data_IF_631382217888
#
_entry.id   IF_631382217888
#
_cell.length_a   1.000
_cell.length_b   1.000
_cell.length_c   1.000
_cell.angle_alpha   90.00
_cell.angle_beta   90.00
_cell.angle_gamma   90.00
#
_symmetry.space_group_name_H-M   'P 1'
#
loop_
_entity.id
_entity.type
_entity.pdbx_description
1 polymer ?
#
# COMPACT_ATOMS: atom_id res chain seq x y z
N UNK A 1 -7.97 -18.16 -14.31
CA UNK A 1 -7.57 -17.05 -14.06
C UNK A 1 -7.95 -15.78 -13.48
N UNK A 2 -7.60 -15.58 -12.09
CA UNK A 2 -8.22 -14.06 -11.24
C UNK A 2 -7.31 -13.01 -11.29
N UNK A 3 -7.72 -12.11 -11.76
CA UNK A 3 -7.35 -10.70 -11.63
C UNK A 3 -7.75 -10.20 -10.45
N UNK A 4 -7.01 -9.37 -9.55
CA UNK A 4 -8.19 -8.59 -8.68
C UNK A 4 -7.22 -6.92 -8.79
N UNK A 5 -7.25 -5.85 -8.78
CA UNK A 5 -7.02 -4.28 -8.66
C UNK A 5 -7.57 -3.95 -7.12
N UNK A 6 -6.98 -3.44 -6.03
CA UNK A 6 -7.20 -2.72 -5.62
C UNK A 6 -6.40 -1.31 -5.14
N UNK A 7 -7.01 -0.24 -4.29
CA UNK A 7 -6.25 1.34 -4.11
C UNK A 7 -6.30 1.42 -2.75
N UNK A 8 -5.49 1.65 -1.96
CA UNK A 8 -5.64 1.92 -0.24
C UNK A 8 -5.20 3.73 -0.30
N UNK A 9 -6.09 4.86 0.08
CA UNK A 9 -5.79 5.52 0.19
C UNK A 9 -4.65 6.18 1.64
N UNK A 10 -4.11 7.43 1.98
CA UNK A 10 -3.34 7.35 2.98
C UNK A 10 -4.32 8.29 4.23
N UNK A 11 -4.38 7.11 5.17
CA UNK A 11 -5.19 7.33 6.26
C UNK A 11 -5.14 8.80 6.78
N UNK A 12 -6.33 9.40 6.99
CA UNK A 12 -6.35 10.78 7.55
C UNK A 12 -7.12 10.70 8.76
N UNK A 13 -6.49 10.47 9.98
CA UNK A 13 -7.08 10.08 11.43
C UNK A 13 -7.86 11.87 11.64
N UNK A 14 -9.27 11.12 12.34
CA UNK A 14 -10.33 11.94 12.58
C UNK A 14 -10.78 12.88 11.46
N UNK A 15 -10.22 13.11 10.42
CA UNK A 15 -10.17 13.63 9.24
C UNK A 15 -9.63 15.32 9.82
N UNK A 16 -8.66 15.10 10.34
CA UNK A 16 -7.71 16.45 10.88
C UNK A 16 -7.28 17.11 9.91
N UNK A 17 -6.72 16.95 9.47
CA UNK A 17 -5.95 17.51 8.26
C UNK A 17 -6.49 17.56 6.67
N UNK A 18 -7.33 18.77 6.57
CA UNK A 18 -8.19 19.39 5.99
C UNK A 18 -7.45 19.89 4.50
N UNK A 19 -5.89 19.92 4.59
CA UNK A 19 -5.35 20.49 3.62
C UNK A 19 -4.40 19.41 2.56
N UNK A 20 -4.49 18.13 2.86
CA UNK A 20 -4.01 16.87 2.84
C UNK A 20 -2.25 16.81 3.41
N UNK A 21 -2.24 17.53 4.30
CA UNK A 21 -0.94 17.09 5.04
C UNK A 21 -0.41 15.59 5.78
N UNK A 22 -1.55 15.34 5.80
CA UNK A 22 -1.56 13.55 5.85
C UNK A 22 -0.69 12.80 5.12
N UNK A 23 -0.86 13.01 3.77
CA UNK A 23 -0.07 12.88 3.00
C UNK A 23 1.66 12.61 3.19
N UNK A 24 1.93 13.75 3.37
CA UNK A 24 3.47 14.31 3.64
C UNK A 24 4.54 13.38 4.60
N UNK A 25 5.50 13.42 4.24
CA UNK A 25 6.22 12.84 5.86
C UNK A 25 7.62 13.84 5.32
N UNK A 26 8.04 14.56 6.10
CA UNK A 26 9.27 15.44 6.38
C UNK A 26 10.49 14.83 6.94
N UNK A 27 11.46 14.60 6.28
CA UNK A 27 12.92 14.03 7.18
C UNK A 27 13.99 15.18 6.69
N UNK A 28 14.12 16.30 8.42
CA UNK A 28 15.16 17.00 7.96
C UNK A 28 16.77 16.09 8.27
N UNK A 29 17.65 17.06 7.60
CA UNK A 29 19.07 16.60 7.47
C UNK A 29 19.85 16.88 8.27
N UNK A 30 19.50 17.76 9.37
CA UNK A 30 20.22 18.36 9.91
C UNK A 30 19.89 18.01 11.84
N UNK A 31 20.30 17.03 12.60
CA UNK A 31 20.33 16.46 13.82
C UNK A 31 20.89 17.10 15.12
N UNK A 32 21.39 17.93 15.14
CA UNK A 32 22.40 18.59 16.03
C UNK A 32 21.23 19.43 17.33
N UNK A 33 19.51 19.45 17.44
CA UNK A 33 18.61 19.75 18.26
C UNK A 33 17.77 19.30 18.13
N UNK A 34 17.78 17.88 18.66
CA UNK A 34 15.73 17.38 18.92
C UNK A 34 15.08 18.03 19.63
N UNK A 35 15.32 19.27 20.10
CA UNK A 35 14.74 19.84 21.27
C UNK A 35 14.66 21.76 21.30
N UNK A 36 15.18 22.46 19.94
CA UNK A 36 15.58 23.78 20.19
C UNK A 36 14.48 24.60 19.06
N UNK A 37 13.50 25.04 19.09
CA UNK A 37 12.72 26.05 18.55
C UNK A 37 13.46 26.98 18.03
N UNK A 38 14.00 27.50 17.10
CA UNK A 38 14.83 27.83 16.34
C UNK A 38 14.99 27.95 14.87
N UNK A 39 14.27 28.70 14.33
CA UNK A 39 14.13 28.52 12.79
C UNK A 39 15.03 29.38 12.33
N UNK A 40 16.16 29.03 12.30
CA UNK A 40 17.42 29.45 11.93
C UNK A 40 17.84 29.45 10.41
N UNK A 41 16.37 30.60 9.96
CA UNK A 41 17.26 30.59 8.25
C UNK A 41 18.46 30.40 8.11
N UNK A 42 18.79 29.52 7.29
CA UNK A 42 20.09 29.79 6.26
C UNK A 42 20.86 28.44 5.21
N UNK A 43 20.04 27.30 5.99
CA UNK A 43 20.38 25.83 4.96
C UNK A 43 19.97 24.63 5.37
N UNK A 44 19.02 25.16 5.94
CA UNK A 44 17.99 23.91 6.51
C UNK A 44 17.58 23.02 5.19
N UNK A 45 18.28 21.96 4.99
CA UNK A 45 18.08 21.06 4.24
C UNK A 45 16.93 20.05 4.37
N UNK A 46 15.79 20.12 4.13
CA UNK A 46 15.06 18.46 4.33
C UNK A 46 14.45 17.91 2.58
N UNK A 47 14.16 16.76 3.26
CA UNK A 47 13.66 16.11 1.75
C UNK A 47 12.31 15.27 2.44
N UNK A 48 10.99 15.57 1.72
CA UNK A 48 9.97 15.13 2.03
C UNK A 48 9.58 13.44 0.83
N UNK A 49 9.02 13.20 1.49
CA UNK A 49 8.22 12.26 0.37
C UNK A 49 6.55 12.13 0.82
N UNK A 50 6.17 12.14 -0.40
CA UNK A 50 4.26 12.29 -0.37
C UNK A 50 4.29 10.72 -0.82
N UNK A 51 3.35 10.74 0.18
CA UNK A 51 2.82 8.95 -0.19
C UNK A 51 1.13 10.01 -0.60
N UNK A 52 0.58 8.73 -2.24
CA UNK A 52 -0.30 8.91 -2.62
C UNK A 52 -1.07 7.86 -2.38
N UNK A 53 -0.85 7.03 -1.36
CA UNK A 53 -1.31 5.46 -1.36
C UNK A 53 -0.92 4.60 -2.26
N UNK A 54 -1.41 3.24 -1.89
CA UNK A 54 -1.36 2.49 -2.38
C UNK A 54 -1.59 1.85 -3.73
N UNK A 55 -1.57 1.15 -4.50
CA UNK A 55 -1.68 0.06 -5.59
C UNK A 55 -1.38 -0.95 -5.37
N UNK A 56 -2.42 -2.07 -5.31
CA UNK A 56 -1.70 -3.43 -5.45
C UNK A 56 -2.96 -4.27 -6.41
N UNK A 57 -2.04 -5.17 -7.52
CA UNK A 57 -2.19 -5.94 -8.49
C UNK A 57 -2.24 -7.05 -8.06
N UNK A 58 -2.68 -8.25 -8.24
CA UNK A 58 -2.86 -9.65 -7.56
C UNK A 58 -2.82 -10.41 -9.31
N UNK A 59 -2.35 -11.35 -9.01
CA UNK A 59 -2.97 -12.11 -10.06
C UNK A 59 -2.86 -13.74 -9.82
N UNK A 60 -3.71 -14.84 -9.74
CA UNK A 60 -3.90 -15.94 -9.33
C UNK A 60 -4.30 -16.82 -10.21
N UNK A 61 -3.56 -17.84 -10.65
CA UNK A 61 -3.86 -19.27 -11.00
C UNK A 61 -4.01 -20.50 -10.59
N UNK A 62 -5.51 -20.88 -10.54
CA UNK A 62 -6.09 -21.92 -9.69
C UNK A 62 -6.34 -22.93 -10.64
N UNK A 63 -5.73 -24.48 -10.44
CA UNK A 63 -5.66 -25.53 -11.02
C UNK A 63 -6.89 -26.37 -10.45
N UNK A 64 -8.17 -26.59 -10.58
CA UNK A 64 -9.10 -27.01 -10.33
C UNK A 64 -9.87 -28.23 -10.63
N UNK A 65 -9.87 -29.63 -9.61
CA UNK A 65 -11.20 -30.90 -9.95
C UNK A 65 -12.14 -30.55 -8.93
N UNK A 66 -13.63 -31.65 -9.98
CA UNK A 66 -14.32 -31.80 -9.41
C UNK A 66 -14.38 -33.37 -9.14
N UNK A 67 -14.51 -33.57 -7.46
CA UNK A 67 -14.48 -34.72 -7.05
C UNK A 67 -15.67 -35.64 -7.17
N UNK A 68 -15.89 -36.69 -8.19
CA UNK A 68 -17.06 -37.18 -8.81
C UNK A 68 -16.91 -38.22 -7.75
N UNK A 69 -17.84 -38.96 -7.32
CA UNK A 69 -17.79 -40.05 -6.38
C UNK A 69 -19.54 -40.74 -6.85
N UNK A 70 -19.43 -42.20 -6.89
CA UNK A 70 -21.05 -42.61 -7.61
C UNK A 70 -21.63 -42.86 -6.51
N UNK A 71 -23.07 -42.51 -6.87
CA UNK A 71 -23.75 -42.29 -5.65
C UNK A 71 -23.84 -40.94 -4.41
N UNK A 72 -22.99 -39.98 -4.92
CA UNK A 72 -23.29 -38.52 -3.83
C UNK A 72 -24.08 -37.77 -4.94
N UNK A 73 -25.03 -36.85 -4.05
CA UNK A 73 -25.56 -35.82 -4.93
C UNK A 73 -25.16 -34.11 -5.26
N UNK A 74 -24.16 -34.12 -4.13
CA UNK A 74 -23.37 -32.99 -4.10
C UNK A 74 -22.25 -33.71 -4.62
N UNK A 75 -21.34 -32.56 -5.74
CA UNK A 75 -19.78 -32.53 -6.18
C UNK A 75 -18.99 -31.43 -5.94
N UNK A 76 -18.32 -31.73 -4.49
CA UNK A 76 -17.03 -30.80 -4.22
C UNK A 76 -16.19 -30.97 -4.68
N UNK A 77 -15.75 -29.63 -5.62
CA UNK A 77 -14.43 -29.03 -5.61
C UNK A 77 -13.14 -28.91 -5.13
N UNK A 78 -12.34 -28.98 -5.59
CA UNK A 78 -11.05 -28.50 -4.74
C UNK A 78 -9.99 -27.68 -5.72
N UNK A 79 -9.51 -26.33 -5.62
CA UNK A 79 -8.44 -26.32 -6.06
C UNK A 79 -6.85 -26.15 -5.73
N UNK A 80 -6.08 -25.86 -6.12
CA UNK A 80 -4.52 -25.63 -6.53
C UNK A 80 -4.23 -24.00 -6.67
N UNK A 81 -3.76 -23.33 -6.32
CA UNK A 81 -3.33 -22.29 -7.15
C UNK A 81 -2.21 -21.76 -6.60
N UNK A 82 -1.13 -20.89 -7.38
CA UNK A 82 -0.54 -19.97 -7.37
C UNK A 82 -0.51 -18.58 -7.84
N UNK A 83 -0.28 -17.40 -6.37
CA UNK A 83 -0.65 -16.42 -6.79
C UNK A 83 0.94 -15.30 -7.06
N UNK A 84 0.29 -14.02 -6.87
CA UNK A 84 1.22 -12.94 -7.13
C UNK A 84 0.89 -11.65 -7.02
N UNK A 85 1.20 -10.83 -6.43
CA UNK A 85 1.09 -9.41 -6.26
C UNK A 85 2.11 -8.02 -6.11
N UNK A 86 1.22 -7.42 -6.98
CA UNK A 86 2.56 -6.09 -7.58
C UNK A 86 2.04 -5.03 -6.85
N UNK A 87 2.71 -4.71 -5.80
CA UNK A 87 2.78 -3.42 -5.14
C UNK A 87 3.09 -2.25 -5.49
N UNK A 88 2.34 -1.11 -6.05
CA UNK A 88 2.90 -0.20 -5.87
C UNK A 88 2.79 1.18 -5.23
N UNK A 89 3.89 1.89 -4.08
CA UNK A 89 3.86 2.60 -3.37
C UNK A 89 5.11 3.80 -3.63
N UNK A 90 4.46 4.76 -3.50
CA UNK A 90 4.97 6.48 -3.86
C UNK A 90 5.25 6.07 -5.62
N UNK A 91 5.30 7.98 -5.64
CA UNK A 91 5.59 8.04 -6.81
C UNK A 91 6.79 9.15 -6.72
N UNK A 92 8.05 8.86 -7.14
CA UNK A 92 8.84 9.12 -6.70
C UNK A 92 9.44 10.46 -7.65
N UNK A 93 8.36 11.73 -7.96
CA UNK A 93 8.89 12.67 -8.72
C UNK A 93 10.14 13.50 -8.11
N UNK A 94 11.48 13.62 -8.46
CA UNK A 94 12.67 13.80 -7.90
C UNK A 94 13.12 15.57 -8.66
#
# INVERSE_FOLDING_TARGET
LEISYETFDVKNPDNDYKNGAHMYYALSRNSSDLGQSSIQSNNQQYVYIKNEGLANISFMLNACYDITSKGISLIPYVCAGIGTDLISMFDITS
#
